data_IF_281278192418
#
_entry.id   IF_281278192418
#
_cell.length_a   1.000
_cell.length_b   1.000
_cell.length_c   1.000
_cell.angle_alpha   90.00
_cell.angle_beta   90.00
_cell.angle_gamma   90.00
#
_symmetry.space_group_name_H-M   'P 1'
#
loop_
_entity.id
_entity.type
_entity.pdbx_description
1 polymer ?
#
# COMPACT_ATOMS: atom_id res chain seq x y z
N UNK A 1 -6.58 11.44 -9.91
CA UNK A 1 -5.94 11.49 -8.66
C UNK A 1 -5.38 10.42 -8.41
N UNK A 2 -5.84 8.56 -8.80
CA UNK A 2 -5.64 7.75 -8.42
C UNK A 2 -4.05 7.07 -9.02
N UNK A 3 -3.70 7.65 -9.80
CA UNK A 3 -2.61 7.41 -10.23
C UNK A 3 -1.40 8.36 -9.68
N UNK A 4 -1.67 9.52 -9.13
CA UNK A 4 -0.89 10.23 -9.30
C UNK A 4 0.00 9.93 -7.47
N UNK A 5 -1.38 9.29 -6.38
CA UNK A 5 -1.65 8.62 -5.20
C UNK A 5 -0.65 7.31 -5.57
N UNK A 6 -1.00 6.31 -6.31
CA UNK A 6 -0.73 5.57 -7.01
C UNK A 6 1.21 5.47 -7.22
N UNK A 7 1.00 6.40 -7.74
CA UNK A 7 2.65 6.55 -7.90
C UNK A 7 3.48 7.15 -6.71
N UNK A 8 2.74 7.78 -5.98
CA UNK A 8 3.39 8.59 -4.79
C UNK A 8 3.75 7.16 -4.02
N UNK A 9 3.39 6.67 -3.42
CA UNK A 9 3.10 4.92 -2.96
C UNK A 9 3.93 4.05 -3.55
N UNK A 10 4.27 4.18 -4.37
CA UNK A 10 5.80 3.39 -5.34
C UNK A 10 7.23 3.79 -4.81
N UNK A 11 6.90 5.66 -5.00
CA UNK A 11 7.90 6.06 -4.50
C UNK A 11 8.19 6.11 -3.27
N UNK A 12 7.63 6.21 -2.69
CA UNK A 12 7.93 6.29 -0.91
C UNK A 12 8.74 4.64 -0.62
N UNK A 13 8.21 3.67 -1.14
CA UNK A 13 8.67 2.57 -1.38
C UNK A 13 10.51 2.46 -1.75
N UNK A 14 10.24 2.96 -2.87
CA UNK A 14 11.77 2.82 -3.77
C UNK A 14 12.87 3.64 -3.20
N UNK A 15 12.32 4.58 -2.39
CA UNK A 15 13.41 5.76 -1.91
C UNK A 15 13.79 4.81 -0.96
N UNK A 16 13.47 4.22 0.13
CA UNK A 16 14.14 3.28 1.08
C UNK A 16 13.69 1.98 0.66
N UNK A 17 14.58 1.82 -0.72
CA UNK A 17 14.29 -0.16 -1.08
C UNK A 17 15.58 -0.77 0.20
N UNK A 18 14.63 -1.76 0.25
CA UNK A 18 15.43 -2.75 1.37
C UNK A 18 15.64 -4.11 0.31
N UNK A 19 17.24 -4.05 -0.25
CA UNK A 19 17.06 -5.10 -1.36
C UNK A 19 17.64 -6.89 -0.18
N UNK A 20 17.51 -7.38 -1.30
CA UNK A 20 17.56 -9.13 -0.77
C UNK A 20 19.43 -9.58 -0.10
N UNK A 21 20.23 -8.67 -1.32
CA UNK A 21 21.21 -8.69 -0.72
C UNK A 21 21.53 -7.99 0.64
N UNK A 22 21.04 -7.56 1.63
CA UNK A 22 21.12 -6.55 2.45
C UNK A 22 20.51 -7.82 3.55
N UNK A 23 21.46 -8.13 4.43
CA UNK A 23 20.54 -9.15 5.91
C UNK A 23 19.16 -8.85 6.49
N UNK A 24 18.70 -9.68 6.58
CA UNK A 24 17.39 -9.84 6.92
C UNK A 24 16.77 -8.53 8.39
N UNK A 25 18.57 -9.08 9.43
CA UNK A 25 18.34 -7.90 10.25
C UNK A 25 18.97 -6.75 10.38
N UNK A 26 19.35 -6.34 9.27
CA UNK A 26 19.57 -4.83 9.15
C UNK A 26 18.38 -4.25 7.96
N UNK A 27 17.38 -4.68 7.89
CA UNK A 27 16.42 -4.51 6.53
C UNK A 27 15.14 -4.41 7.89
N UNK A 28 14.97 -2.94 7.46
CA UNK A 28 13.57 -2.37 8.05
C UNK A 28 12.54 -3.63 7.85
N UNK A 29 12.18 -4.00 6.91
CA UNK A 29 11.08 -5.18 6.85
C UNK A 29 10.73 -5.28 5.19
N UNK A 30 9.69 -5.70 4.64
CA UNK A 30 9.73 -5.72 2.86
C UNK A 30 8.85 -4.56 2.41
N UNK A 31 9.95 -4.33 0.93
CA UNK A 31 9.39 -3.35 0.34
C UNK A 31 7.68 -3.13 -0.24
N UNK A 32 6.91 -3.26 0.82
CA UNK A 32 5.55 -2.72 0.98
C UNK A 32 4.87 -1.81 1.66
N UNK A 33 3.96 -0.22 1.38
CA UNK A 33 3.93 0.61 1.92
C UNK A 33 2.26 1.35 1.81
N UNK A 34 2.23 1.78 2.19
CA UNK A 34 1.13 2.61 2.46
C UNK A 34 0.98 4.01 2.39
N UNK A 35 -0.07 4.97 1.95
CA UNK A 35 -0.34 6.13 1.91
C UNK A 35 -1.29 6.76 2.06
N UNK A 36 -2.16 7.24 3.37
CA UNK A 36 -3.35 7.77 3.72
C UNK A 36 -3.05 8.75 3.28
N UNK A 37 -4.75 9.34 2.67
CA UNK A 37 -5.20 10.77 1.78
C UNK A 37 -6.33 11.05 2.47
N UNK A 38 -6.62 12.18 2.95
CA UNK A 38 -7.95 12.75 3.32
C UNK A 38 -8.90 12.80 2.30
N UNK A 39 -10.40 13.41 2.65
CA UNK A 39 -11.43 13.67 2.14
C UNK A 39 -10.92 15.29 1.60
N UNK A 40 -10.26 15.71 1.43
CA UNK A 40 -9.35 17.22 0.88
C UNK A 40 -8.47 16.75 -0.59
N UNK A 41 -8.28 14.92 -0.28
CA UNK A 41 -7.32 14.66 -1.41
C UNK A 41 -6.01 15.56 -1.00
N UNK A 42 -5.53 15.96 0.28
CA UNK A 42 -4.64 15.96 1.01
C UNK A 42 -3.48 14.44 1.47
N UNK A 43 -2.32 13.83 0.86
CA UNK A 43 -1.98 13.34 1.40
C UNK A 43 -1.01 13.53 3.11
N UNK A 44 -1.76 12.54 3.73
CA UNK A 44 -0.94 13.19 5.36
C UNK A 44 -0.61 12.00 6.36
N UNK A 45 -0.36 10.54 6.19
CA UNK A 45 0.43 9.88 6.82
C UNK A 45 0.62 9.27 5.47
N UNK A 46 1.96 8.30 5.67
CA UNK A 46 2.76 6.85 4.91
C UNK A 46 2.85 6.54 6.19
N UNK A 47 2.87 4.89 5.65
CA UNK A 47 3.74 3.96 6.53
C UNK A 47 4.21 2.93 5.47
N UNK A 48 5.54 2.68 5.75
CA UNK A 48 6.80 1.44 5.21
C UNK A 48 6.70 0.09 6.10
N UNK A 49 6.72 -1.16 5.95
CA UNK A 49 6.61 -2.20 5.87
C UNK A 49 8.08 -2.66 7.15
N UNK A 50 7.77 -2.29 8.11
CA UNK A 50 8.56 -2.42 9.23
C UNK A 50 9.20 -3.58 10.47
N UNK A 51 8.40 -4.42 9.78
CA UNK A 51 8.42 -6.08 10.66
C UNK A 51 10.05 -6.08 11.43
N UNK A 52 10.79 -6.17 10.55
CA UNK A 52 12.20 -6.48 11.16
C UNK A 52 12.80 -6.11 11.94
N UNK A 53 12.78 -4.28 11.60
CA UNK A 53 13.26 -3.37 12.37
C UNK A 53 12.63 -3.26 13.91
N UNK A 54 11.44 -3.91 13.74
CA UNK A 54 10.55 -3.52 15.19
C UNK A 54 10.60 -5.23 15.90
N UNK A 55 11.16 -6.37 15.25
CA UNK A 55 10.48 -7.93 15.64
C UNK A 55 9.40 -7.46 15.86
N UNK A 56 8.30 -7.09 14.92
CA UNK A 56 7.05 -7.43 15.17
C UNK A 56 6.03 -7.59 13.87
N UNK A 57 5.63 -8.75 13.50
CA UNK A 57 4.66 -9.57 12.34
C UNK A 57 3.56 -8.42 12.19
N UNK A 58 3.02 -7.87 13.07
CA UNK A 58 1.90 -6.45 13.08
C UNK A 58 2.46 -5.63 12.13
N UNK A 59 3.54 -4.83 12.37
CA UNK A 59 3.81 -3.79 11.46
C UNK A 59 3.99 -3.44 10.06
N UNK A 60 2.96 -3.74 9.27
CA UNK A 60 2.95 -3.33 7.89
C UNK A 60 2.64 -1.75 7.58
N UNK A 61 2.95 -1.61 5.94
CA UNK A 61 2.79 -0.07 5.96
C UNK A 61 1.13 0.45 6.09
N UNK A 62 0.34 0.17 5.95
CA UNK A 62 -1.19 0.20 6.29
C UNK A 62 -1.77 0.39 7.68
N UNK A 63 -1.03 -0.69 8.60
CA UNK A 63 -1.32 -0.26 10.07
C UNK A 63 -0.21 0.70 10.80
N UNK A 64 0.79 0.78 9.93
CA UNK A 64 1.50 2.16 10.16
C UNK A 64 1.39 3.28 10.25
N UNK A 65 0.75 3.55 8.58
CA UNK A 65 0.13 4.65 8.45
C UNK A 65 -1.25 4.54 9.28
N UNK A 66 -2.08 4.11 9.54
CA UNK A 66 -3.78 4.12 10.24
C UNK A 66 -3.09 4.91 11.51
N UNK A 67 -2.14 3.77 12.02
CA UNK A 67 -1.59 4.11 13.62
C UNK A 67 -1.26 5.35 14.09
N UNK A 68 -0.13 5.68 13.21
CA UNK A 68 0.77 7.08 13.20
C UNK A 68 0.16 8.09 13.37
N UNK A 69 -1.37 7.67 12.05
CA UNK A 69 -2.20 9.29 12.10
C UNK A 69 -2.88 9.49 13.23
N UNK A 70 -3.36 8.33 13.63
CA UNK A 70 -4.83 8.60 14.56
C UNK A 70 -3.86 8.77 16.03
N UNK A 71 -2.71 7.88 16.44
CA UNK A 71 -1.99 8.74 17.38
C UNK A 71 -1.36 10.52 17.27
N UNK A 72 -1.28 10.82 16.08
CA UNK A 72 -0.86 12.49 16.26
C UNK A 72 -2.55 13.17 15.74
N UNK A 73 -3.54 12.51 15.67
CA UNK A 73 -4.81 13.56 15.06
C UNK A 73 -5.42 13.17 16.51
N UNK A 74 -6.39 14.02 16.98
CA UNK A 74 -7.39 13.35 17.43
C UNK A 74 -8.98 13.34 17.00
N UNK A 75 -9.01 12.18 16.10
CA UNK A 75 -9.97 11.43 15.51
C UNK A 75 -9.96 10.60 15.76
N UNK A 76 -11.51 10.11 15.78
CA UNK A 76 -11.79 8.91 16.00
C UNK A 76 -11.84 7.49 15.40
N UNK A 77 -12.06 8.13 13.95
CA UNK A 77 -12.52 7.00 12.38
C UNK A 77 -11.32 7.94 11.62
N UNK A 78 -11.68 7.26 10.05
CA UNK A 78 -10.82 7.51 9.22
C UNK A 78 -12.26 7.81 7.97
N UNK A 79 -13.44 7.79 8.59
CA UNK A 79 -14.24 8.39 6.96
C UNK A 79 -14.56 9.29 6.14
N UNK A 80 -14.42 8.99 5.07
CA UNK A 80 -13.96 9.46 3.78
C UNK A 80 -12.88 9.84 3.46
N UNK A 81 -12.08 9.26 4.24
CA UNK A 81 -10.34 8.71 4.10
C UNK A 81 -10.15 7.51 2.58
N UNK A 82 -9.01 7.99 1.85
CA UNK A 82 -8.47 6.89 0.98
C UNK A 82 -7.70 6.34 1.28
N UNK A 83 -7.07 4.86 1.39
CA UNK A 83 -5.69 4.66 1.92
C UNK A 83 -5.09 3.57 0.37
N UNK A 84 -3.99 4.12 -0.12
CA UNK A 84 -3.11 3.71 -1.49
C UNK A 84 -2.36 2.72 -1.06
N UNK A 85 -2.12 1.35 -1.64
CA UNK A 85 -1.07 0.29 -0.99
C UNK A 85 -0.14 -0.03 -2.02
N UNK A 86 0.92 -0.59 -1.86
CA UNK A 86 1.88 -1.26 -2.98
C UNK A 86 1.13 -2.39 -3.24
N UNK A 87 0.60 -2.92 -2.41
CA UNK A 87 0.24 -4.65 -2.39
C UNK A 87 -1.10 -4.56 -2.14
N UNK A 88 -2.25 -5.82 -2.42
CA UNK A 88 -3.43 -5.04 -2.19
C UNK A 88 -3.53 -6.02 -0.88
N UNK A 89 -3.95 -5.51 0.64
CA UNK A 89 -4.11 -5.55 2.04
C UNK A 89 -4.41 -7.07 1.75
N UNK A 90 -3.65 -7.51 3.02
CA UNK A 90 -3.69 -8.74 3.65
C UNK A 90 -5.00 -8.60 5.17
N UNK A 91 -5.42 -9.89 5.45
CA UNK A 91 -6.87 -9.85 6.05
C UNK A 91 -6.61 -9.00 7.53
N UNK A 92 -5.42 -8.82 7.89
CA UNK A 92 -4.80 -7.88 9.22
C UNK A 92 -4.62 -6.60 8.73
N UNK A 93 -4.51 -5.94 7.53
CA UNK A 93 -4.57 -4.66 7.18
C UNK A 93 -6.33 -4.64 6.65
N UNK A 94 -6.82 -5.27 6.24
CA UNK A 94 -7.73 -5.16 5.56
C UNK A 94 -9.38 -5.49 6.44
N UNK A 95 -8.73 -5.74 7.97
CA UNK A 95 -9.69 -5.78 9.36
C UNK A 95 -9.42 -4.34 9.92
N UNK A 96 -8.32 -3.64 10.07
CA UNK A 96 -7.54 -2.78 10.36
C UNK A 96 -8.75 -1.38 9.96
N UNK A 97 -7.93 -1.39 8.45
CA UNK A 97 -8.81 -0.43 7.72
C UNK A 97 -10.21 -0.67 7.78
N UNK A 98 -11.13 -1.64 7.99
CA UNK A 98 -12.83 -1.41 7.94
C UNK A 98 -12.92 -0.97 9.16
N UNK A 99 -12.01 -1.50 10.74
CA UNK A 99 -12.30 -0.42 12.00
C UNK A 99 -12.08 0.21 12.18
N UNK A 100 -11.19 0.80 11.13
CA UNK A 100 -11.20 2.58 11.12
C UNK A 100 -12.49 3.28 10.57
N UNK A 101 -13.50 2.89 9.21
CA UNK A 101 -13.42 3.51 8.58
C UNK A 101 -13.45 4.13 7.45
N UNK A 102 -12.38 3.52 6.83
CA UNK A 102 -11.93 4.12 6.03
C UNK A 102 -12.93 3.68 4.50
N UNK A 103 -13.01 4.52 3.97
CA UNK A 103 -13.88 4.31 2.64
C UNK A 103 -13.48 3.48 1.25
N UNK A 104 -12.48 3.74 1.08
CA UNK A 104 -11.57 3.23 -0.26
C UNK A 104 -10.18 3.16 -0.03
N UNK A 105 -9.79 1.63 -0.90
CA UNK A 105 -8.63 1.37 -0.73
C UNK A 105 -8.22 1.52 -2.14
N UNK A 106 -6.95 1.69 -2.68
CA UNK A 106 -6.53 1.58 -4.31
C UNK A 106 -5.17 0.43 -4.03
N UNK A 107 -4.86 0.32 -4.67
CA UNK A 107 -3.77 -1.37 -4.67
C UNK A 107 -2.87 -0.95 -5.83
N UNK A 108 -1.91 -1.59 -5.77
CA UNK A 108 -0.97 -1.44 -6.85
C UNK A 108 -1.02 -2.61 -7.77
N UNK A 109 -0.76 -3.87 -6.73
CA UNK A 109 -0.15 -5.39 -7.29
C UNK A 109 -1.38 -6.53 -6.25
N UNK A 110 -1.33 -7.37 -7.25
CA UNK A 110 -1.99 -8.15 -6.42
C UNK A 110 -1.36 -9.26 -5.26
N UNK A 111 -1.98 -9.49 -4.59
CA UNK A 111 -1.81 -10.41 -3.28
C UNK A 111 -1.92 -11.60 -4.01
N UNK A 112 -1.38 -12.87 -4.55
CA UNK A 112 -2.31 -13.92 -5.01
C UNK A 112 -2.54 -15.10 -3.69
N UNK A 113 -1.85 -14.95 -2.87
CA UNK A 113 -1.79 -15.84 -1.43
C UNK A 113 -3.29 -15.14 -1.05
N UNK A 114 -3.05 -14.39 0.12
CA UNK A 114 -3.85 -13.61 0.78
C UNK A 114 -4.95 -12.45 0.27
N UNK A 115 -5.36 -12.40 -1.43
CA UNK A 115 -5.96 -11.64 -1.94
C UNK A 115 -7.59 -11.59 -1.11
N UNK A 116 -8.65 -11.28 -2.05
CA UNK A 116 -9.72 -11.37 -1.42
C UNK A 116 -10.25 -10.72 0.19
N UNK A 117 -9.29 -10.09 1.17
CA UNK A 117 -9.39 -10.14 2.22
C UNK A 117 -10.85 -9.02 2.66
N UNK A 118 -11.47 -8.30 2.18
CA UNK A 118 -12.08 -7.23 1.99
C UNK A 118 -13.30 -8.65 1.62
N UNK A 119 -13.52 -9.12 0.79
CA UNK A 119 -14.70 -9.95 0.45
C UNK A 119 -14.37 -11.24 1.49
N UNK A 120 -13.78 -11.82 1.94
CA UNK A 120 -13.76 -12.55 3.31
C UNK A 120 -14.70 -11.96 4.84
N UNK A 121 -14.26 -10.69 4.85
CA UNK A 121 -14.94 -9.55 5.96
C UNK A 121 -16.25 -9.53 5.69
N UNK A 122 -16.72 -9.58 4.25
CA UNK A 122 -18.29 -9.27 4.02
C UNK A 122 -18.61 -10.98 3.74
N UNK A 123 -18.40 -12.04 3.93
CA UNK A 123 -18.92 -12.96 3.77
C UNK A 123 -19.88 -13.31 4.96
N UNK A 124 -21.30 -13.99 4.45
CA UNK A 124 -22.08 -14.19 5.84
C UNK A 124 -22.40 -15.97 5.85
N UNK A 125 -21.89 -16.11 6.78
CA UNK A 125 -21.53 -17.71 7.43
C UNK A 125 -23.07 -18.08 8.56
N UNK A 126 -23.67 -17.59 8.98
CA UNK A 126 -24.92 -17.75 9.47
C UNK A 126 -25.58 -19.03 8.87
N UNK A 127 -26.06 -18.96 7.77
CA UNK A 127 -26.81 -20.07 7.38
C UNK A 127 -25.77 -21.71 7.74
N UNK A 128 -24.45 -21.61 8.24
CA UNK A 128 -23.77 -23.18 8.51
C UNK A 128 -23.30 -22.44 9.97
N UNK A 129 -23.86 -21.47 10.96
CA UNK A 129 -23.39 -21.57 12.53
C UNK A 129 -22.58 -20.45 12.57
N UNK A 130 -22.59 -19.60 11.69
CA UNK A 130 -21.30 -18.76 11.72
C UNK A 130 -22.04 -17.64 12.26
N UNK A 131 -21.25 -16.40 11.57
CA UNK A 131 -21.49 -14.89 11.87
C UNK A 131 -21.97 -14.24 10.66
N UNK A 132 -22.57 -12.74 11.29
CA UNK A 132 -23.09 -11.87 10.20
C UNK A 132 -21.63 -11.03 9.83
N UNK A 133 -21.95 -10.70 8.35
CA UNK A 133 -20.59 -9.95 7.66
C UNK A 133 -20.63 -8.69 8.57
N UNK A 134 -19.24 -8.20 8.67
CA UNK A 134 -18.68 -6.90 9.22
C UNK A 134 -20.01 -5.99 8.23
N UNK A 135 -20.51 -5.18 9.55
CA UNK A 135 -20.84 -4.19 8.95
C UNK A 135 -20.80 -2.59 7.88
N UNK A 136 -19.49 -2.63 7.91
CA UNK A 136 -18.85 -1.66 6.84
C UNK A 136 -18.31 -2.17 5.94
N UNK A 137 -18.09 -1.31 5.04
CA UNK A 137 -17.75 -1.80 3.43
C UNK A 137 -16.97 -0.42 3.08
N UNK A 138 -15.56 -1.16 2.33
CA UNK A 138 -14.58 -0.56 2.03
C UNK A 138 -14.84 -0.80 0.31
N UNK A 139 -14.46 0.26 -0.19
CA UNK A 139 -14.66 0.03 -1.79
C UNK A 139 -12.86 -0.19 -2.09
N UNK A 140 -12.97 -1.56 -2.39
CA UNK A 140 -11.43 -2.30 -2.91
C UNK A 140 -10.90 -2.02 -4.55
N UNK A 141 -10.05 -1.01 -5.10
CA UNK A 141 -9.93 -1.51 -6.47
C UNK A 141 -8.50 -1.54 -7.13
N UNK A 142 -8.12 -1.93 -7.96
CA UNK A 142 -6.86 -2.36 -8.50
C UNK A 142 -6.56 -0.65 -8.83
N UNK A 143 -4.95 -0.05 -9.00
CA UNK A 143 -4.93 0.80 -9.19
C UNK A 143 -4.71 0.69 -11.35
N UNK A 144 -5.02 1.56 -11.99
CA UNK A 144 -5.13 1.64 -13.33
C UNK A 144 -4.08 2.22 -13.64
N UNK A 145 -2.70 2.03 -12.97
CA UNK A 145 -1.11 1.95 -13.44
C UNK A 145 -0.95 0.61 -13.98
N UNK A 146 -0.12 0.97 -15.46
CA UNK A 146 0.37 -0.20 -15.92
C UNK A 146 1.38 -1.23 -15.24
N UNK A 147 1.91 -0.25 -13.95
CA UNK A 147 3.06 -1.01 -13.16
C UNK A 147 2.82 -1.87 -12.48
N UNK A 148 0.84 -2.09 -11.60
CA UNK A 148 0.67 -3.15 -11.44
C UNK A 148 0.43 -4.56 -11.77
N UNK A 149 -0.05 -4.50 -13.21
CA UNK A 149 0.05 -5.35 -14.15
C UNK A 149 1.96 -6.23 -14.74
N UNK A 150 2.74 -4.90 -14.23
CA UNK A 150 4.04 -5.52 -14.77
C UNK A 150 4.77 -6.14 -13.01
N UNK A 151 4.25 -5.71 -12.25
CA UNK A 151 4.92 -6.32 -10.92
C UNK A 151 3.63 -8.04 -10.94
N UNK A 152 2.42 -8.03 -10.84
CA UNK A 152 2.29 -9.21 -11.49
C UNK A 152 2.41 -10.35 -12.08
N UNK A 153 2.87 -9.40 -13.44
CA UNK A 153 3.53 -10.42 -14.61
C UNK A 153 4.77 -11.17 -13.89
N UNK A 154 5.34 -9.98 -13.43
CA UNK A 154 6.88 -10.31 -12.79
C UNK A 154 6.80 -11.72 -11.97
N UNK A 155 6.12 -11.16 -11.14
CA UNK A 155 5.89 -12.15 -9.60
C UNK A 155 5.34 -13.68 -10.34
N UNK A 156 4.78 -13.63 -11.39
CA UNK A 156 4.07 -15.04 -11.68
C UNK A 156 5.65 -15.29 -12.54
N UNK A 157 6.06 -15.06 -13.05
CA UNK A 157 7.64 -15.60 -13.77
C UNK A 157 8.39 -15.81 -12.70
N UNK A 158 8.68 -15.40 -11.38
CA UNK A 158 9.33 -15.55 -10.27
C UNK A 158 8.82 -16.99 -9.63
N UNK A 159 7.70 -16.80 -9.53
CA UNK A 159 6.81 -18.11 -8.90
C UNK A 159 7.29 -19.69 -9.80
N UNK A 160 7.19 -19.46 -11.20
CA UNK A 160 7.66 -20.37 -11.67
C UNK A 160 9.12 -21.06 -11.50
N UNK A 161 10.13 -19.96 -11.53
CA UNK A 161 11.46 -20.37 -11.25
C UNK A 161 11.88 -20.66 -9.97
N UNK A 162 11.71 -19.40 -9.01
CA UNK A 162 12.45 -19.26 -7.63
C UNK A 162 11.98 -20.60 -6.96
N UNK A 163 13.06 -20.40 -5.92
CA UNK A 163 13.19 -21.80 -4.48
C UNK A 163 11.78 -21.09 -3.71
N UNK A 164 12.19 -20.28 -3.05
CA UNK A 164 11.20 -19.46 -2.34
C UNK A 164 10.25 -19.02 -2.84
N UNK A 165 8.98 -19.17 -2.94
CA UNK A 165 7.87 -18.73 -3.75
C UNK A 165 7.38 -17.58 -3.04
N UNK A 166 7.58 -16.58 -2.65
CA UNK A 166 7.16 -15.55 -1.22
C UNK A 166 6.98 -13.98 -2.03
N UNK A 167 5.63 -13.72 -1.98
CA UNK A 167 5.53 -12.22 -2.47
C UNK A 167 6.51 -11.11 -2.03
N UNK A 168 6.91 -11.34 -0.77
CA UNK A 168 8.09 -10.55 -0.12
C UNK A 168 9.22 -10.49 -0.54
N UNK A 169 9.86 -11.63 -1.24
CA UNK A 169 11.04 -11.82 -1.74
C UNK A 169 11.63 -11.23 -3.07
N UNK A 170 10.10 -11.74 -3.75
CA UNK A 170 10.14 -11.02 -4.65
C UNK A 170 9.99 -9.64 -5.12
N UNK A 171 9.29 -9.12 -4.22
CA UNK A 171 9.64 -7.58 -3.89
C UNK A 171 10.92 -7.04 -3.21
N UNK A 172 11.57 -8.03 -2.98
CA UNK A 172 13.32 -7.44 -2.83
C UNK A 172 14.22 -7.54 -4.19
N UNK A 173 14.05 -8.31 -5.12
CA UNK A 173 15.14 -8.36 -6.30
C UNK A 173 14.81 -7.20 -7.27
N UNK A 174 16.36 -7.40 -7.46
CA UNK A 174 16.59 -6.43 -9.16
C UNK A 174 15.14 -5.97 -10.36
N UNK A 175 14.02 -7.49 -10.51
CA UNK A 175 13.23 -6.99 -11.26
C UNK A 175 12.68 -6.13 -10.79
N UNK A 176 11.80 -6.25 -9.67
CA UNK A 176 10.54 -5.66 -8.79
C UNK A 176 11.42 -3.85 -8.75
N UNK A 177 12.52 -4.00 -8.10
CA UNK A 177 13.30 -3.32 -7.88
C UNK A 177 13.29 -1.82 -9.36
N UNK A 178 13.83 -2.50 -10.67
CA UNK A 178 13.16 -1.96 -12.03
C UNK A 178 11.88 -1.06 -12.58
N UNK A 179 11.27 -1.78 -11.91
CA UNK A 179 9.69 -1.66 -11.98
C UNK A 179 9.21 -0.28 -11.27
N UNK A 180 9.40 -0.39 -9.83
CA UNK A 180 9.34 0.91 -9.07
C UNK A 180 10.77 1.62 -9.63
N UNK A 181 11.35 1.49 -10.06
CA UNK A 181 12.59 2.73 -10.49
C UNK A 181 11.51 3.70 -11.55
N UNK A 182 11.32 2.95 -12.24
CA UNK A 182 10.58 3.49 -13.77
C UNK A 182 8.90 3.83 -13.16
N UNK A 183 8.16 3.76 -12.24
CA UNK A 183 7.16 4.38 -11.68
C UNK A 183 7.46 5.59 -10.79
N UNK A 184 8.81 5.69 -10.24
CA UNK A 184 9.34 7.38 -9.28
C UNK A 184 9.56 8.22 -10.57
N UNK A 185 10.36 7.65 -11.96
CA UNK A 185 10.38 7.94 -12.71
C UNK A 185 9.48 9.04 -13.55
N UNK A 186 8.46 7.88 -13.61
CA UNK A 186 6.94 8.28 -13.77
C UNK A 186 6.29 9.57 -13.13
N UNK A 187 6.49 9.21 -11.79
CA UNK A 187 5.96 10.13 -10.94
C UNK A 187 6.25 11.57 -10.75
N UNK A 188 8.01 11.89 -10.84
CA UNK A 188 8.23 12.93 -11.21
C UNK A 188 8.22 13.47 -12.34
N UNK A 189 8.02 13.39 -13.70
CA UNK A 189 8.16 13.75 -14.52
C UNK A 189 6.04 13.58 -15.23
N UNK A 190 5.49 13.34 -14.28
CA UNK A 190 3.95 13.00 -14.23
C UNK A 190 3.58 14.66 -14.87
N UNK A 191 2.66 14.45 -15.88
CA UNK A 191 1.73 15.60 -16.23
C UNK A 191 0.40 15.73 -15.94
N UNK A 192 -0.47 16.51 -15.30
CA UNK A 192 -2.14 16.89 -15.21
C UNK A 192 -2.43 16.92 -16.58
N UNK A 193 -3.76 16.22 -16.70
CA UNK A 193 -4.21 15.99 -18.13
C UNK A 193 -5.36 17.23 -17.21
N UNK A 194 -5.47 17.71 -16.47
CA UNK A 194 -6.88 18.54 -16.00
C UNK A 194 -5.70 19.45 -14.99
N UNK A 195 -6.37 20.91 -14.89
CA UNK A 195 -5.82 22.04 -14.25
C UNK A 195 -5.96 21.26 -12.51
N UNK A 196 -7.53 21.21 -12.17
CA UNK A 196 -7.87 20.52 -10.53
C UNK A 196 -6.86 20.01 -9.91
N UNK A 197 -5.94 18.99 -11.06
CA UNK A 197 -5.06 18.12 -10.39
C UNK A 197 -3.85 18.51 -9.99
N UNK A 198 -3.78 19.71 -10.70
CA UNK A 198 -2.29 20.52 -10.57
C UNK A 198 -1.77 20.40 -8.93
N UNK A 199 -2.73 21.39 -8.14
CA UNK A 199 -2.44 21.43 -7.04
C UNK A 199 -2.39 19.49 -5.80
N UNK A 200 -3.06 18.85 -6.36
CA UNK A 200 -2.97 17.60 -5.74
C UNK A 200 -1.50 16.70 -6.24
N UNK A 201 -1.09 17.35 -7.10
CA UNK A 201 0.17 16.61 -7.94
C UNK A 201 1.48 17.32 -7.23
N UNK A 202 1.21 19.15 -6.73
CA UNK A 202 2.23 19.41 -6.31
C UNK A 202 2.28 19.48 -4.36
N UNK A 203 0.78 19.00 -3.74
CA UNK A 203 1.00 18.54 -2.91
C UNK A 203 1.82 17.01 -2.87
N UNK A 204 1.10 16.29 -3.86
CA UNK A 204 2.04 14.70 -3.55
C UNK A 204 3.53 14.43 -4.08
N UNK A 205 3.98 15.63 -4.56
CA UNK A 205 5.60 16.01 -4.89
C UNK A 205 6.49 16.48 -3.39
N UNK A 206 5.45 17.03 -2.76
CA UNK A 206 5.75 17.94 -1.22
C UNK A 206 6.07 16.94 -0.25
N UNK A 207 4.96 16.16 0.23
CA UNK A 207 4.86 14.99 0.88
C UNK A 207 6.24 13.99 0.58
N UNK A 208 6.43 13.78 -0.67
CA UNK A 208 7.72 12.95 -0.91
C UNK A 208 8.63 13.57 -0.78
N UNK A 209 9.05 15.05 -0.32
CA UNK A 209 10.07 15.87 0.12
C UNK A 209 10.30 15.48 1.27
N UNK A 210 9.06 16.09 2.36
CA UNK A 210 9.21 15.78 3.73
C UNK A 210 9.02 14.64 4.54
N UNK A 211 8.83 13.30 3.62
CA UNK A 211 8.91 12.11 4.38
C UNK A 211 9.95 11.73 4.38
N UNK A 212 11.32 12.53 4.41
CA UNK A 212 12.33 11.58 4.29
C UNK A 212 13.36 12.90 4.96
N UNK A 213 12.67 13.77 5.32
CA UNK A 213 13.57 14.96 5.93
C UNK A 213 13.83 14.70 7.77
N UNK A 214 11.86 14.14 8.10
CA UNK A 214 12.10 13.78 9.45
C UNK A 214 13.33 12.45 9.89
#
# INVERSE_FOLDING_TARGET
VDNIYSLLTLALVYRDWQADTTPREQRRGYNIGALLVNPSLIPVQAGLNCINSTNNATQHGELRAITSFLEANPVFNLDRYTIYTTVEPCIMCAGMITMTDIDRVVFVQHDVEYSKAFERLQFDSTPIGGYLPYPRKVEITPSQLAYGKQLDNAYAGYLATAEEKILAKFLSTAVAKGIFAEAIKSFLDYKCTYSESVPILESAHNFLKSFYHE
#
